data_IF_148836418340
#
_entry.id   IF_148836418340
#
_cell.length_a   1.000
_cell.length_b   1.000
_cell.length_c   1.000
_cell.angle_alpha   90.00
_cell.angle_beta   90.00
_cell.angle_gamma   90.00
#
_symmetry.space_group_name_H-M   'P 1'
#
loop_
_entity.id
_entity.type
_entity.pdbx_description
1 polymer ?
#
# COMPACT_ATOMS: atom_id res chain seq x y z
N UNK A 1 -21.73 -12.78 -36.38
CA UNK A 1 -21.20 -12.06 -35.58
C UNK A 1 -22.04 -12.57 -34.29
N UNK A 2 -21.10 -12.70 -33.75
CA UNK A 2 -22.02 -12.93 -32.43
C UNK A 2 -22.14 -11.90 -31.47
N UNK A 3 -23.30 -11.45 -30.82
CA UNK A 3 -23.42 -10.32 -30.03
C UNK A 3 -22.87 -10.24 -28.41
N UNK A 4 -23.09 -11.46 -27.92
CA UNK A 4 -22.70 -11.97 -26.96
C UNK A 4 -21.21 -11.92 -26.21
N UNK A 5 -20.10 -12.09 -27.32
CA UNK A 5 -18.89 -11.86 -27.28
C UNK A 5 -18.01 -10.74 -27.48
N UNK A 6 -19.41 -9.51 -28.02
CA UNK A 6 -18.64 -7.84 -27.89
C UNK A 6 -18.96 -7.73 -26.56
N UNK A 7 -20.33 -7.91 -26.14
CA UNK A 7 -20.65 -7.26 -24.70
C UNK A 7 -19.43 -7.70 -23.12
N UNK A 8 -19.21 -9.41 -23.81
CA UNK A 8 -18.02 -9.63 -22.62
C UNK A 8 -17.16 -8.64 -22.56
N UNK A 9 -16.49 -8.91 -24.21
CA UNK A 9 -15.32 -7.78 -24.09
C UNK A 9 -15.28 -6.59 -23.86
N UNK A 10 -16.59 -6.32 -24.00
CA UNK A 10 -16.94 -4.60 -23.51
C UNK A 10 -17.19 -4.09 -22.08
N UNK A 11 -17.09 -5.16 -21.64
CA UNK A 11 -17.74 -5.14 -19.55
C UNK A 11 -16.14 -5.61 -19.19
N UNK A 12 -15.58 -6.50 -19.93
CA UNK A 12 -14.47 -6.28 -19.60
C UNK A 12 -13.41 -5.15 -19.38
N UNK A 13 -13.24 -4.40 -20.49
CA UNK A 13 -12.93 -3.36 -20.91
C UNK A 13 -12.83 -1.88 -19.85
N UNK A 14 -14.31 -2.24 -19.63
CA UNK A 14 -14.97 -0.98 -18.48
C UNK A 14 -14.00 -1.23 -17.28
N UNK A 15 -14.39 -3.02 -16.82
CA UNK A 15 -13.95 -3.01 -15.56
C UNK A 15 -12.19 -2.98 -15.76
N UNK A 16 -11.64 -3.52 -16.21
CA UNK A 16 -10.18 -3.49 -16.21
C UNK A 16 -9.91 -1.68 -16.66
N UNK A 17 -10.46 -1.11 -17.11
CA UNK A 17 -10.04 0.69 -17.17
C UNK A 17 -10.95 1.13 -15.59
N UNK A 18 -11.79 0.92 -15.30
CA UNK A 18 -12.39 1.54 -13.51
C UNK A 18 -11.13 0.92 -12.58
N UNK A 19 -10.86 -0.59 -12.62
CA UNK A 19 -10.11 -0.95 -11.26
C UNK A 19 -8.81 -0.94 -11.51
N UNK A 20 -8.27 -0.71 -12.88
CA UNK A 20 -6.46 -1.07 -13.38
C UNK A 20 -5.89 -2.37 -12.85
N UNK A 21 -6.80 -3.88 -12.70
CA UNK A 21 -6.67 -4.59 -12.18
C UNK A 21 -6.47 -5.69 -13.74
N UNK A 22 -5.63 -5.90 -14.89
CA UNK A 22 -5.31 -6.54 -15.80
C UNK A 22 -5.94 -7.88 -15.89
N UNK A 23 -4.56 -8.54 -15.49
CA UNK A 23 -4.23 -9.78 -15.60
C UNK A 23 -5.39 -10.96 -14.93
N UNK A 24 -5.55 -10.68 -13.55
CA UNK A 24 -6.50 -11.25 -12.33
C UNK A 24 -7.79 -10.85 -13.48
N UNK A 25 -8.50 -10.02 -14.11
CA UNK A 25 -9.75 -9.78 -14.40
C UNK A 25 -10.10 -10.75 -15.96
N UNK A 26 -9.38 -10.76 -16.46
CA UNK A 26 -9.23 -11.50 -17.84
C UNK A 26 -8.97 -12.31 -17.71
N UNK A 27 -8.54 -13.36 -16.40
CA UNK A 27 -8.64 -14.43 -16.35
C UNK A 27 -9.90 -15.01 -15.49
N UNK A 28 -10.26 -14.04 -14.90
CA UNK A 28 -11.73 -14.26 -13.88
C UNK A 28 -12.63 -14.76 -15.15
N UNK A 29 -12.49 -13.73 -16.06
CA UNK A 29 -13.70 -13.80 -17.38
C UNK A 29 -14.26 -14.53 -18.23
N UNK A 30 -12.54 -15.14 -18.51
CA UNK A 30 -12.38 -16.45 -19.55
C UNK A 30 -12.84 -17.69 -18.56
N UNK A 31 -12.89 -17.67 -16.74
CA UNK A 31 -12.98 -18.66 -16.46
C UNK A 31 -14.35 -18.78 -16.19
N UNK A 32 -15.30 -17.62 -16.25
CA UNK A 32 -16.89 -17.34 -15.96
C UNK A 32 -17.09 -17.72 -17.33
N UNK A 33 -16.91 -17.09 -19.05
CA UNK A 33 -17.54 -17.34 -20.15
C UNK A 33 -17.32 -18.76 -20.30
N UNK A 34 -16.29 -19.62 -19.64
CA UNK A 34 -15.90 -21.07 -20.04
C UNK A 34 -15.23 -21.43 -21.31
N UNK A 35 -14.52 -19.89 -21.94
CA UNK A 35 -14.13 -19.81 -23.33
C UNK A 35 -12.61 -19.74 -23.48
N UNK A 36 -11.37 -20.06 -22.46
CA UNK A 36 -9.86 -19.96 -22.82
C UNK A 36 -9.71 -19.20 -24.00
N UNK A 37 -10.44 -19.61 -25.36
CA UNK A 37 -9.54 -19.33 -26.72
C UNK A 37 -9.93 -17.78 -26.90
N UNK A 38 -10.59 -16.95 -26.04
CA UNK A 38 -11.29 -15.58 -26.33
C UNK A 38 -10.49 -14.58 -25.60
N UNK A 39 -8.92 -15.50 -25.21
CA UNK A 39 -7.86 -14.51 -24.10
C UNK A 39 -7.20 -13.37 -24.65
N UNK A 40 -6.98 -14.14 -26.05
CA UNK A 40 -6.15 -12.90 -26.32
C UNK A 40 -7.26 -11.15 -27.27
N UNK A 41 -8.11 -11.44 -27.58
CA UNK A 41 -9.12 -9.79 -27.84
C UNK A 41 -9.83 -9.41 -26.41
N UNK A 42 -9.38 -10.26 -25.08
CA UNK A 42 -9.72 -9.85 -24.17
C UNK A 42 -8.76 -8.99 -23.18
N UNK A 43 -7.54 -9.31 -23.16
CA UNK A 43 -6.71 -9.10 -22.56
C UNK A 43 -6.40 -7.79 -24.27
N UNK A 44 -6.16 -7.63 -24.98
CA UNK A 44 -6.01 -6.59 -25.73
C UNK A 44 -6.94 -5.39 -25.67
N UNK A 45 -8.48 -5.79 -25.42
CA UNK A 45 -9.43 -5.01 -25.23
C UNK A 45 -9.09 -4.55 -23.60
N UNK A 46 -8.59 -4.96 -22.44
CA UNK A 46 -8.34 -4.79 -21.34
C UNK A 46 -6.90 -3.67 -20.74
N UNK A 47 -6.26 -4.53 -22.14
CA UNK A 47 -5.00 -3.51 -21.54
C UNK A 47 -5.28 -2.08 -22.85
N UNK A 48 -5.79 -1.86 -23.88
CA UNK A 48 -6.02 -1.14 -24.43
C UNK A 48 -6.76 0.41 -23.46
N UNK A 49 -8.22 -0.31 -22.61
CA UNK A 49 -8.59 0.54 -21.90
C UNK A 49 -8.02 0.80 -20.82
N UNK A 50 -6.93 0.44 -19.99
CA UNK A 50 -5.48 0.49 -19.50
C UNK A 50 -4.79 1.86 -19.33
N UNK A 51 -4.47 1.39 -20.66
CA UNK A 51 -3.73 2.57 -21.10
C UNK A 51 -4.14 3.86 -22.00
N UNK A 52 -5.68 3.80 -21.98
CA UNK A 52 -6.45 4.82 -22.23
C UNK A 52 -6.47 5.75 -20.71
N UNK A 53 -6.92 5.00 -20.14
CA UNK A 53 -7.18 5.00 -18.57
C UNK A 53 -5.95 5.94 -17.80
N UNK A 54 -4.46 5.31 -17.91
CA UNK A 54 -3.33 5.55 -17.34
C UNK A 54 -2.76 6.69 -18.58
N UNK A 55 -3.26 7.39 -19.42
CA UNK A 55 -2.95 8.26 -19.72
C UNK A 55 -4.27 9.51 -19.05
N UNK A 56 -5.22 9.46 -19.07
CA UNK A 56 -6.29 10.58 -18.43
C UNK A 56 -6.21 10.70 -16.39
N UNK A 57 -5.67 9.61 -15.94
CA UNK A 57 -5.44 9.80 -14.70
C UNK A 57 -4.78 8.04 -14.23
N UNK A 58 -3.99 8.59 -12.98
CA UNK A 58 -2.87 7.45 -12.65
C UNK A 58 -3.78 6.38 -11.82
N UNK A 59 -5.01 6.89 -11.24
CA UNK A 59 -5.40 5.93 -10.46
C UNK A 59 -6.44 5.33 -10.64
N UNK A 60 -6.27 4.25 -10.33
CA UNK A 60 -7.86 3.19 -10.37
C UNK A 60 -8.74 3.46 -9.03
N UNK A 61 -10.03 2.93 -9.55
CA UNK A 61 -11.22 3.27 -8.26
C UNK A 61 -10.90 3.37 -6.65
N UNK A 62 -10.60 2.42 -6.78
CA UNK A 62 -9.64 1.56 -5.31
C UNK A 62 -8.73 2.53 -5.25
N UNK A 63 -7.79 3.09 -5.34
CA UNK A 63 -6.40 4.12 -5.22
C UNK A 63 -7.10 5.46 -5.02
N UNK A 64 -8.36 6.07 -5.60
CA UNK A 64 -8.75 7.08 -5.28
C UNK A 64 -9.88 6.98 -4.15
N UNK A 65 -10.20 5.71 -3.64
CA UNK A 65 -10.95 5.65 -2.50
C UNK A 65 -9.84 5.86 -1.05
N UNK A 66 -8.70 5.12 -1.62
CA UNK A 66 -7.85 5.55 -0.22
C UNK A 66 -7.04 6.34 0.05
N UNK A 67 -7.13 7.20 -1.23
CA UNK A 67 -6.39 8.81 -1.32
C UNK A 67 -7.24 9.17 -0.53
N UNK A 68 -8.94 9.44 -1.03
CA UNK A 68 -10.07 10.00 -0.16
C UNK A 68 -10.10 9.77 1.17
N UNK A 69 -9.92 9.28 2.01
CA UNK A 69 -10.56 8.44 3.21
C UNK A 69 -8.94 8.75 4.00
N UNK A 70 -7.99 9.46 3.10
CA UNK A 70 -6.21 9.41 3.54
C UNK A 70 -5.84 8.81 4.65
N UNK A 71 -6.19 7.34 3.84
CA UNK A 71 -5.83 5.57 4.59
C UNK A 71 -3.59 6.33 4.49
N UNK A 72 -3.05 5.47 5.87
CA UNK A 72 -1.62 5.43 5.34
C UNK A 72 -1.30 4.16 4.41
N UNK A 73 -1.35 4.44 3.16
CA UNK A 73 -1.02 3.49 2.08
C UNK A 73 0.12 3.09 1.43
N UNK A 74 1.15 2.57 1.55
CA UNK A 74 2.36 2.61 0.67
C UNK A 74 2.47 2.33 -0.46
N UNK A 75 2.31 2.83 -1.66
CA UNK A 75 2.24 2.31 -3.27
C UNK A 75 3.87 1.63 -3.27
N UNK A 76 3.95 0.28 -3.92
CA UNK A 76 5.09 -0.03 -4.36
C UNK A 76 5.64 0.21 -5.91
N UNK A 77 4.34 1.59 -6.33
CA UNK A 77 4.88 1.99 -7.43
C UNK A 77 5.24 3.19 -7.83
N UNK A 78 5.21 3.92 -6.24
CA UNK A 78 5.50 5.43 -6.31
C UNK A 78 6.94 5.18 -6.31
N UNK A 79 7.54 6.18 -7.42
CA UNK A 79 8.60 6.40 -7.39
C UNK A 79 8.93 7.97 -6.57
N UNK A 80 9.70 7.52 -5.52
CA UNK A 80 9.91 9.00 -4.62
C UNK A 80 11.03 9.19 -5.58
N UNK A 81 10.80 10.52 -6.43
CA UNK A 81 11.57 11.44 -6.79
C UNK A 81 12.68 11.69 -6.04
N UNK A 82 12.46 11.93 -4.66
CA UNK A 82 13.03 12.54 -3.02
C UNK A 82 14.20 11.65 -2.61
N UNK A 83 15.33 12.01 -2.83
CA UNK A 83 16.46 11.49 -2.71
C UNK A 83 16.22 11.85 -0.78
N UNK A 84 15.57 11.48 0.08
CA UNK A 84 15.16 11.69 1.54
C UNK A 84 15.88 10.28 2.06
N UNK A 85 16.30 10.55 3.10
CA UNK A 85 17.81 9.79 3.48
C UNK A 85 16.50 9.61 4.99
N UNK A 86 16.70 8.24 5.19
CA UNK A 86 15.64 7.93 6.67
C UNK A 86 16.08 8.48 7.60
N UNK A 87 17.21 9.49 7.52
CA UNK A 87 16.74 10.39 8.79
C UNK A 87 16.38 11.35 8.74
N UNK A 88 15.35 11.99 7.45
CA UNK A 88 14.51 12.96 7.46
C UNK A 88 13.48 12.62 7.67
N UNK A 89 13.18 11.27 7.86
CA UNK A 89 11.67 10.64 7.80
C UNK A 89 11.39 10.13 9.48
N UNK A 90 12.57 9.65 10.33
CA UNK A 90 13.03 8.95 11.67
C UNK A 90 12.92 10.49 12.88
N UNK A 91 11.51 9.53 13.58
CA UNK A 91 10.86 10.83 15.01
C UNK A 91 11.98 9.90 15.92
N UNK A 92 12.45 10.70 16.51
CA UNK A 92 11.89 11.93 17.13
C UNK A 92 13.00 13.07 15.77
N UNK A 93 12.42 14.13 15.23
CA UNK A 93 13.21 15.45 14.87
C UNK A 93 14.16 16.24 15.50
N UNK A 94 15.59 15.59 15.36
CA UNK A 94 15.95 16.46 15.96
C UNK A 94 17.15 16.43 17.74
N UNK A 95 17.18 17.38 18.24
CA UNK A 95 17.52 16.47 20.05
C UNK A 95 16.78 16.47 20.80
N UNK A 96 15.89 15.62 20.46
CA UNK A 96 14.57 15.48 21.46
C UNK A 96 14.66 13.75 22.06
N UNK A 97 14.64 13.24 22.98
CA UNK A 97 14.92 11.87 23.65
C UNK A 97 14.09 10.93 23.41
N UNK A 98 13.73 10.20 22.69
CA UNK A 98 13.26 9.11 22.17
C UNK A 98 12.60 7.97 23.69
N UNK A 99 11.65 7.84 23.88
CA UNK A 99 11.49 7.16 25.24
C UNK A 99 11.76 5.77 25.28
N UNK A 100 12.13 5.30 25.83
CA UNK A 100 13.07 3.91 26.15
C UNK A 100 12.65 3.43 27.39
N UNK A 101 13.11 1.65 27.04
CA UNK A 101 12.86 0.96 27.88
C UNK A 101 14.14 0.47 28.68
N UNK A 102 14.48 0.28 29.91
CA UNK A 102 15.97 -0.37 30.28
C UNK A 102 16.07 -1.81 30.25
N UNK A 103 16.84 -2.63 29.75
CA UNK A 103 16.80 -3.85 29.86
C UNK A 103 16.99 -3.97 31.56
N UNK A 104 17.51 -3.30 32.57
CA UNK A 104 18.03 -3.99 33.86
C UNK A 104 17.64 -2.57 34.74
N UNK A 105 17.49 -1.97 34.62
CA UNK A 105 17.32 0.19 35.20
C UNK A 105 16.04 0.33 36.13
N UNK A 106 14.80 0.01 34.67
CA UNK A 106 13.79 0.42 35.05
C UNK A 106 12.56 -0.66 35.46
N UNK A 107 11.72 -0.02 36.66
CA UNK A 107 10.83 -0.79 37.69
C UNK A 107 9.70 -0.97 37.27
N UNK A 108 8.91 -1.92 37.18
CA UNK A 108 7.39 -1.60 36.38
C UNK A 108 6.83 -0.21 37.02
N UNK A 109 6.70 0.35 38.09
CA UNK A 109 6.30 1.60 38.31
C UNK A 109 6.60 2.53 37.33
N UNK A 110 7.95 2.55 37.12
CA UNK A 110 8.56 3.33 35.74
C UNK A 110 7.83 3.27 34.56
N UNK A 111 7.63 1.88 34.03
CA UNK A 111 7.07 1.46 32.93
C UNK A 111 5.58 1.93 33.14
N UNK A 112 4.74 1.66 34.05
CA UNK A 112 3.36 2.00 34.38
C UNK A 112 3.17 3.82 34.09
N UNK A 113 4.17 4.65 34.56
CA UNK A 113 4.32 5.72 34.30
C UNK A 113 4.49 6.65 33.00
N UNK A 114 5.17 5.39 32.50
CA UNK A 114 5.87 5.66 30.68
C UNK A 114 4.35 5.23 29.73
N UNK A 115 3.61 4.34 30.44
CA UNK A 115 2.45 3.92 29.36
C UNK A 115 1.26 4.84 29.99
N UNK A 116 1.52 5.70 30.97
CA UNK A 116 0.53 7.05 30.83
C UNK A 116 0.90 8.07 30.39
N UNK A 117 1.68 8.54 30.40
CA UNK A 117 2.20 9.39 29.73
C UNK A 117 2.39 9.94 28.26
N UNK A 118 2.55 8.95 27.62
CA UNK A 118 2.55 8.56 26.34
C UNK A 118 1.99 7.47 25.86
N UNK A 119 1.44 8.28 24.19
CA UNK A 119 0.42 7.05 23.69
C UNK A 119 0.87 6.52 22.60
N UNK A 120 2.49 5.72 22.52
CA UNK A 120 3.11 4.93 21.75
C UNK A 120 2.98 3.34 21.74
N UNK A 121 2.62 3.12 20.72
CA UNK A 121 2.33 1.36 21.12
C UNK A 121 3.46 0.83 20.70
N UNK A 122 4.58 1.11 21.17
CA UNK A 122 6.04 0.40 20.97
C UNK A 122 7.13 1.43 21.66
N UNK A 123 7.82 0.34 22.57
CA UNK A 123 9.12 1.07 22.45
C UNK A 123 10.38 0.65 22.76
N UNK A 124 11.41 1.15 21.96
CA UNK A 124 12.60 0.10 21.49
C UNK A 124 13.33 0.35 22.98
N UNK A 125 13.85 -1.56 23.90
CA UNK A 125 14.59 -1.64 24.53
C UNK A 125 15.94 -1.31 24.55
N UNK A 126 16.70 -0.73 25.46
CA UNK A 126 18.14 -0.05 25.43
C UNK A 126 18.76 -0.52 26.68
N UNK A 127 20.17 -0.94 26.38
CA UNK A 127 21.29 -1.54 27.39
C UNK A 127 21.29 -0.66 28.72
N UNK A 128 21.00 1.08 28.53
CA UNK A 128 21.14 1.57 29.60
C UNK A 128 20.94 3.39 29.04
N UNK A 129 20.82 3.82 29.93
CA UNK A 129 20.41 5.44 29.19
C UNK A 129 21.87 6.04 29.10
N UNK A 130 23.32 5.48 29.52
CA UNK A 130 24.43 6.05 29.03
C UNK A 130 24.58 5.09 28.39
N UNK A 131 24.35 3.97 27.34
CA UNK A 131 24.80 3.29 26.41
C UNK A 131 23.09 2.42 25.73
N UNK A 132 23.30 4.00 24.83
CA UNK A 132 21.61 3.75 23.91
C UNK A 132 21.73 2.65 22.69
N UNK A 133 22.48 1.35 23.30
CA UNK A 133 22.80 -0.16 22.36
C UNK A 133 20.95 -0.75 22.21
N UNK A 134 20.69 -0.72 21.38
CA UNK A 134 19.49 -1.78 20.92
C UNK A 134 19.67 -3.16 21.46
N UNK A 135 18.46 -3.23 22.06
CA UNK A 135 18.51 -4.75 22.27
C UNK A 135 17.35 -5.60 22.14
N UNK A 136 15.64 -4.93 22.05
CA UNK A 136 15.03 -5.81 20.85
C UNK A 136 13.72 -4.30 20.81
#
# INVERSE_FOLDING_TARGET
ITPGLYAIVGAAAVLGGVTRMTVSLVVIMCELTGGVLYIVPLMAAAMASKWVGDALGRQGVYDAHISLNSYPFLDSKDEFEHVSVVADVMQPRGNEKLSVITQNSMTVRDIENLLHETDFNGYPVVVSTECQSLVG
#
